data_IF_298216676921
#
_entry.id   IF_298216676921
#
_cell.length_a   1.000
_cell.length_b   1.000
_cell.length_c   1.000
_cell.angle_alpha   90.00
_cell.angle_beta   90.00
_cell.angle_gamma   90.00
#
_symmetry.space_group_name_H-M   'P 1'
#
loop_
_entity.id
_entity.type
_entity.pdbx_description
1 polymer ?
#
# COMPACT_ATOMS: atom_id res chain seq x y z
N UNK A 1 8.90 -16.57 -14.36
CA UNK A 1 9.78 -17.34 -13.22
C UNK A 1 9.29 -17.09 -11.72
N UNK A 2 8.50 -17.09 -11.87
CA UNK A 2 7.65 -17.22 -9.67
C UNK A 2 8.04 -17.98 -9.54
N UNK A 3 8.58 -18.32 -8.03
CA UNK A 3 8.51 -19.34 -7.09
C UNK A 3 8.50 -18.77 -5.71
N UNK A 4 7.44 -19.35 -5.06
CA UNK A 4 7.24 -19.47 -3.60
C UNK A 4 6.02 -19.02 -3.12
N UNK A 5 5.16 -19.57 -3.29
CA UNK A 5 3.84 -20.14 -2.18
C UNK A 5 4.21 -21.46 -2.06
N UNK A 6 4.54 -21.67 -0.81
CA UNK A 6 4.08 -23.28 -0.81
C UNK A 6 4.46 -23.56 1.22
N UNK A 7 3.69 -24.66 1.39
CA UNK A 7 2.64 -24.82 2.69
C UNK A 7 3.62 -26.66 3.44
N UNK A 8 3.76 -26.20 4.14
CA UNK A 8 3.89 -27.49 5.53
C UNK A 8 4.40 -28.70 5.46
N UNK A 9 4.98 -28.71 7.15
CA UNK A 9 5.12 -30.31 7.61
C UNK A 9 6.71 -30.88 8.05
N UNK A 10 6.98 -30.77 9.19
CA UNK A 10 7.63 -31.96 9.75
C UNK A 10 8.31 -32.64 9.97
N UNK A 11 9.67 -33.39 10.65
CA UNK A 11 10.21 -33.81 11.01
C UNK A 11 11.38 -34.15 10.70
N UNK A 12 11.98 -34.56 12.16
CA UNK A 12 13.07 -35.07 12.72
C UNK A 12 14.62 -34.57 11.99
N UNK A 13 15.56 -34.24 13.13
CA UNK A 13 16.63 -34.34 13.49
C UNK A 13 18.05 -34.92 12.96
N UNK A 14 19.35 -34.52 13.36
CA UNK A 14 20.38 -35.27 13.58
C UNK A 14 21.82 -35.66 12.20
N UNK A 15 22.57 -34.55 12.00
CA UNK A 15 24.16 -34.82 11.86
C UNK A 15 24.72 -34.76 10.45
N UNK A 16 25.86 -34.37 10.64
CA UNK A 16 27.35 -33.64 9.99
C UNK A 16 27.76 -33.56 8.37
N UNK A 17 28.46 -32.00 8.63
CA UNK A 17 29.48 -32.51 7.86
C UNK A 17 30.07 -31.13 6.83
N UNK A 18 30.24 -30.22 7.52
CA UNK A 18 31.00 -29.38 6.38
C UNK A 18 30.95 -28.43 5.29
N UNK A 19 31.04 -27.25 5.16
CA UNK A 19 31.98 -26.43 4.22
C UNK A 19 31.47 -24.76 4.57
N UNK A 20 31.95 -24.06 5.37
CA UNK A 20 32.83 -23.13 5.53
C UNK A 20 32.71 -22.25 3.72
N UNK A 21 32.50 -21.11 4.18
CA UNK A 21 31.92 -19.93 3.28
C UNK A 21 30.96 -19.99 2.72
N UNK A 22 29.82 -19.23 2.96
CA UNK A 22 30.09 -17.42 2.61
C UNK A 22 29.09 -16.26 4.16
N UNK A 23 29.98 -16.70 4.92
CA UNK A 23 29.18 -16.12 6.20
C UNK A 23 29.70 -14.91 6.95
N UNK A 24 30.16 -13.77 6.09
CA UNK A 24 31.12 -13.00 6.80
C UNK A 24 31.44 -11.56 5.93
N UNK A 25 29.72 -10.13 5.73
CA UNK A 25 30.28 -9.33 5.62
C UNK A 25 29.16 -8.01 6.32
N UNK A 26 29.00 -8.19 7.43
CA UNK A 26 28.50 -6.89 8.38
C UNK A 26 28.98 -6.99 9.07
N UNK A 27 30.38 -6.05 9.56
CA UNK A 27 30.68 -5.52 10.74
C UNK A 27 30.70 -3.63 10.89
N UNK A 28 30.30 -3.57 11.96
CA UNK A 28 29.39 -1.75 12.08
C UNK A 28 30.44 -0.78 11.27
N UNK A 29 30.04 0.39 10.53
CA UNK A 29 30.45 1.61 10.34
C UNK A 29 30.41 2.27 11.59
N UNK A 30 31.72 2.48 11.71
CA UNK A 30 32.04 3.31 13.26
C UNK A 30 32.41 4.40 12.23
N UNK A 31 31.00 5.70 11.81
CA UNK A 31 31.75 7.36 11.70
C UNK A 31 31.54 8.07 12.75
N UNK A 32 32.22 8.76 12.91
CA UNK A 32 32.34 9.88 14.03
C UNK A 32 31.10 11.04 13.67
N UNK A 33 30.53 11.32 15.45
CA UNK A 33 29.88 12.18 15.41
C UNK A 33 30.29 13.69 15.65
N UNK A 34 30.80 14.17 14.41
CA UNK A 34 30.51 15.96 14.77
C UNK A 34 29.28 16.92 14.63
N UNK A 35 28.92 16.51 15.68
CA UNK A 35 27.25 17.67 15.91
C UNK A 35 28.54 18.43 16.12
N UNK A 36 28.35 20.05 15.52
CA UNK A 36 28.81 21.08 16.31
C UNK A 36 27.68 21.79 16.38
N UNK A 37 28.11 22.38 17.54
CA UNK A 37 26.82 23.32 18.33
C UNK A 37 26.02 23.93 17.58
N UNK A 38 26.26 24.09 16.54
CA UNK A 38 25.07 24.88 15.33
C UNK A 38 23.65 23.76 14.89
N UNK A 39 24.07 22.91 14.96
CA UNK A 39 23.56 21.83 14.84
C UNK A 39 22.12 20.96 15.52
N UNK A 40 22.50 21.46 17.13
CA UNK A 40 22.41 21.32 18.32
C UNK A 40 21.02 22.32 18.77
N UNK A 41 20.63 23.21 17.70
CA UNK A 41 19.85 24.50 17.79
C UNK A 41 19.00 25.08 16.74
N UNK A 42 18.54 23.65 16.42
CA UNK A 42 17.19 23.99 15.30
C UNK A 42 16.35 23.06 15.50
N UNK A 43 15.66 22.39 16.29
CA UNK A 43 14.77 21.22 16.43
C UNK A 43 13.71 22.46 17.29
N UNK A 44 13.18 23.43 16.85
CA UNK A 44 11.66 23.96 16.09
C UNK A 44 10.51 22.51 15.48
N UNK A 45 9.74 22.81 16.83
CA UNK A 45 9.20 22.29 16.09
C UNK A 45 8.51 23.21 14.92
N UNK A 46 8.48 22.67 13.65
CA UNK A 46 8.10 23.59 12.68
C UNK A 46 6.18 23.59 12.98
N UNK A 47 6.15 25.04 12.98
CA UNK A 47 4.32 25.13 13.15
C UNK A 47 3.62 24.99 12.11
N UNK A 48 2.43 24.42 12.01
CA UNK A 48 1.77 24.44 10.78
C UNK A 48 2.05 25.34 10.06
N UNK A 49 1.66 26.45 9.78
CA UNK A 49 2.06 27.88 9.22
C UNK A 49 3.28 27.82 8.25
N UNK A 50 4.21 27.59 9.13
CA UNK A 50 5.62 27.14 8.18
C UNK A 50 5.90 25.89 7.48
N UNK A 51 4.75 25.26 8.08
CA UNK A 51 4.76 23.23 7.25
C UNK A 51 3.84 23.77 5.87
N UNK A 52 2.63 25.03 5.83
CA UNK A 52 1.95 24.80 5.08
C UNK A 52 2.65 25.80 4.35
N UNK A 53 3.61 27.31 4.27
CA UNK A 53 4.23 28.29 3.48
C UNK A 53 5.27 27.67 2.74
N UNK A 54 5.78 26.22 3.52
CA UNK A 54 7.23 25.21 2.78
C UNK A 54 6.55 24.34 1.60
N UNK A 55 4.91 23.97 1.41
CA UNK A 55 4.18 23.52 1.13
C UNK A 55 3.72 24.35 -0.51
N UNK A 56 3.46 25.84 0.06
CA UNK A 56 3.34 26.42 -0.87
C UNK A 56 4.15 26.69 -2.10
N UNK A 57 5.60 26.91 -1.45
CA UNK A 57 6.92 27.36 -1.87
C UNK A 57 7.19 26.13 -2.86
N UNK A 58 7.29 24.73 -2.32
CA UNK A 58 7.40 23.52 -3.18
C UNK A 58 6.24 23.28 -4.51
N UNK A 59 5.07 23.75 -4.34
CA UNK A 59 3.96 24.19 -5.79
C UNK A 59 4.93 24.90 -6.43
N UNK A 60 5.66 26.18 -6.15
CA UNK A 60 5.67 26.67 -6.95
C UNK A 60 6.49 26.21 -8.07
N UNK A 61 7.24 25.24 -7.87
CA UNK A 61 8.35 24.71 -8.77
C UNK A 61 9.87 25.09 -8.79
N UNK A 62 10.53 25.51 -7.85
CA UNK A 62 11.35 26.22 -7.70
C UNK A 62 12.48 25.86 -6.40
N UNK A 63 12.15 24.96 -5.56
CA UNK A 63 12.47 24.84 -4.19
C UNK A 63 13.88 25.44 -3.97
N UNK A 64 14.30 25.73 -2.96
CA UNK A 64 15.42 26.19 -2.60
C UNK A 64 16.18 24.58 -1.77
N UNK A 65 17.04 24.62 -1.82
CA UNK A 65 18.35 23.27 -0.60
C UNK A 65 17.61 24.05 0.09
N UNK A 66 17.18 24.84 0.76
CA UNK A 66 16.97 25.10 1.93
C UNK A 66 15.23 24.55 2.38
N UNK A 67 14.44 24.77 1.57
CA UNK A 67 12.99 24.38 2.10
C UNK A 67 13.09 22.44 0.93
N UNK A 68 14.17 21.81 0.37
CA UNK A 68 14.23 21.08 0.61
C UNK A 68 14.62 20.27 1.71
N UNK A 69 16.43 20.76 2.79
CA UNK A 69 15.78 20.01 3.56
C UNK A 69 14.90 20.10 4.85
N UNK A 70 14.48 21.67 4.63
CA UNK A 70 13.32 21.21 5.95
C UNK A 70 12.16 20.63 5.79
N UNK A 71 11.99 20.46 4.03
CA UNK A 71 10.44 18.98 4.17
C UNK A 71 11.61 17.56 4.58
N UNK A 72 12.71 17.30 3.83
CA UNK A 72 13.54 16.00 4.67
C UNK A 72 13.20 16.41 6.15
N UNK A 73 13.11 17.01 6.99
CA UNK A 73 13.51 16.87 8.44
C UNK A 73 11.75 17.01 8.59
N UNK A 74 10.72 17.40 7.80
CA UNK A 74 9.27 17.07 7.62
C UNK A 74 8.65 15.82 7.99
N UNK A 75 9.40 15.17 6.89
CA UNK A 75 8.73 13.65 6.39
C UNK A 75 9.66 12.76 7.37
N UNK A 76 10.85 12.87 7.63
CA UNK A 76 11.39 11.84 8.43
C UNK A 76 10.73 11.96 9.67
N UNK A 77 10.53 13.18 10.50
CA UNK A 77 9.44 13.45 11.40
C UNK A 77 8.70 12.48 11.61
N UNK A 78 7.95 11.90 11.10
CA UNK A 78 6.66 10.46 11.32
C UNK A 78 7.45 9.42 11.22
N UNK A 79 8.60 9.00 11.58
CA UNK A 79 9.25 7.67 11.40
C UNK A 79 9.00 7.12 12.95
N UNK A 80 8.79 7.49 14.01
CA UNK A 80 8.43 7.41 15.25
C UNK A 80 7.14 6.94 14.95
N UNK A 81 5.98 7.91 14.78
CA UNK A 81 4.80 7.29 14.73
C UNK A 81 4.29 5.99 13.70
N UNK A 82 4.79 6.14 12.26
CA UNK A 82 4.90 4.69 11.67
C UNK A 82 5.63 3.71 12.38
N UNK A 83 7.09 3.66 12.89
CA UNK A 83 7.02 2.21 13.84
C UNK A 83 5.99 1.86 14.45
N UNK A 84 5.52 3.16 15.57
CA UNK A 84 4.10 2.90 16.63
C UNK A 84 3.41 2.18 15.76
N UNK A 85 2.91 2.59 14.55
CA UNK A 85 1.17 1.94 14.04
C UNK A 85 1.93 0.40 13.32
N UNK A 86 3.18 0.60 12.48
CA UNK A 86 3.09 -0.76 12.33
C UNK A 86 3.85 -2.16 13.64
N UNK A 87 4.53 -1.89 14.75
CA UNK A 87 4.29 -2.47 15.97
C UNK A 87 3.21 -2.91 16.21
N UNK A 88 2.42 -1.55 16.82
CA UNK A 88 0.97 -2.15 17.15
C UNK A 88 -0.33 -2.89 16.52
N UNK A 89 0.41 -2.82 14.51
CA UNK A 89 -0.26 -3.54 14.17
C UNK A 89 0.20 -5.51 14.11
N UNK A 90 1.39 -5.25 14.36
CA UNK A 90 2.24 -6.88 14.32
C UNK A 90 2.02 -7.47 15.41
N UNK A 91 1.79 -6.84 16.82
CA UNK A 91 1.34 -7.04 18.13
C UNK A 91 0.49 -7.41 18.45
N UNK A 92 -0.38 -6.95 18.14
CA UNK A 92 -1.91 -6.62 18.59
C UNK A 92 -3.12 -7.60 17.80
N UNK A 93 -2.55 -6.96 16.55
CA UNK A 93 -3.63 -7.85 15.18
C UNK A 93 -3.04 -8.77 14.72
N UNK A 94 -1.63 -9.24 15.03
CA UNK A 94 -0.97 -10.34 14.28
C UNK A 94 -1.14 -9.98 13.02
N UNK A 95 -0.98 -9.05 12.25
CA UNK A 95 -0.65 -8.79 10.35
C UNK A 95 1.03 -8.35 10.73
N UNK A 96 0.68 -8.63 9.11
CA UNK A 96 2.36 -8.01 8.56
C UNK A 96 2.29 -7.13 7.79
N UNK A 97 2.17 -5.99 8.38
CA UNK A 97 2.05 -4.99 7.50
C UNK A 97 3.40 -4.12 6.18
N UNK A 98 3.45 -3.94 4.92
CA UNK A 98 4.44 -3.43 4.12
C UNK A 98 4.46 -1.71 4.21
N UNK A 99 5.36 -1.52 4.41
CA UNK A 99 5.16 0.32 4.46
C UNK A 99 6.58 0.72 4.42
N UNK A 100 6.44 2.05 4.28
CA UNK A 100 7.23 3.69 4.20
C UNK A 100 7.02 4.36 5.51
N UNK A 101 7.99 4.76 5.80
CA UNK A 101 8.21 5.73 7.16
C UNK A 101 8.06 7.18 7.16
N UNK A 102 8.51 7.33 5.48
CA UNK A 102 8.63 8.12 4.53
C UNK A 102 8.23 8.52 3.28
N UNK A 103 7.37 9.04 2.80
CA UNK A 103 7.40 9.10 0.95
C UNK A 103 8.42 10.16 0.48
N UNK A 104 8.94 10.00 -0.59
CA UNK A 104 9.54 10.54 -1.08
C UNK A 104 9.53 12.04 -1.44
N UNK A 105 10.35 12.95 -0.77
CA UNK A 105 10.43 14.25 -1.76
C UNK A 105 9.68 14.55 -3.00
N UNK A 106 10.48 13.95 -3.99
CA UNK A 106 9.16 14.42 -5.09
C UNK A 106 7.89 14.20 -5.38
N UNK A 107 7.24 12.65 -4.60
CA UNK A 107 6.25 12.45 -4.70
C UNK A 107 5.50 13.50 -3.63
N UNK A 108 6.01 13.82 -2.52
CA UNK A 108 5.32 14.71 -1.70
C UNK A 108 5.04 16.46 -2.72
N UNK A 109 5.79 16.15 -3.79
CA UNK A 109 5.75 17.41 -4.20
C UNK A 109 4.98 17.00 -5.42
N UNK A 110 5.30 16.16 -6.54
CA UNK A 110 4.24 15.83 -7.41
C UNK A 110 2.59 15.94 -6.47
N UNK A 111 2.41 15.82 -5.50
CA UNK A 111 1.01 15.42 -4.81
C UNK A 111 0.56 16.72 -4.98
N UNK A 112 1.31 17.88 -4.21
CA UNK A 112 0.99 18.71 -3.76
C UNK A 112 0.98 19.82 -5.24
N UNK A 113 1.06 19.44 -6.65
CA UNK A 113 0.79 19.94 -7.46
C UNK A 113 -0.23 19.73 -8.28
N UNK A 114 -0.54 18.33 -8.34
CA UNK A 114 -1.87 18.06 -8.37
C UNK A 114 -2.80 17.85 -7.50
N UNK A 115 -2.97 17.87 -6.23
CA UNK A 115 -3.79 18.24 -5.46
C UNK A 115 -4.02 19.58 -5.10
N UNK A 116 -5.04 20.29 -4.58
CA UNK A 116 -4.88 21.37 -4.28
C UNK A 116 -4.85 21.58 -2.71
N UNK A 117 -3.84 20.84 -2.08
CA UNK A 117 -3.89 20.10 -0.63
C UNK A 117 -3.03 21.25 0.02
N UNK A 118 -3.23 21.22 1.42
CA UNK A 118 -1.39 22.38 2.31
C UNK A 118 -0.87 21.33 2.38
N UNK A 119 0.53 20.90 3.10
CA UNK A 119 1.67 19.97 2.69
C UNK A 119 1.26 19.32 4.57
N UNK A 120 0.73 20.13 5.33
CA UNK A 120 -0.26 20.16 6.65
C UNK A 120 -0.84 19.10 6.58
N UNK A 121 -1.79 18.69 5.77
CA UNK A 121 -2.83 18.06 5.12
C UNK A 121 -2.88 16.28 4.56
N UNK A 122 -1.07 16.21 4.23
CA UNK A 122 -0.85 15.47 3.02
C UNK A 122 -0.46 14.07 4.49
N UNK A 123 -1.86 13.33 4.07
CA UNK A 123 -2.25 11.90 4.80
C UNK A 123 -1.21 10.91 4.77
N UNK A 124 -0.74 10.85 3.74
CA UNK A 124 0.29 9.62 3.04
C UNK A 124 1.78 10.11 2.94
N UNK A 125 1.93 10.68 4.33
CA UNK A 125 3.73 11.26 4.52
C UNK A 125 4.46 9.82 4.79
N UNK A 126 3.35 9.33 5.97
CA UNK A 126 3.76 7.86 6.39
C UNK A 126 2.84 6.84 6.04
N UNK A 127 3.13 6.10 6.00
CA UNK A 127 1.83 4.63 5.69
C UNK A 127 2.19 3.35 5.45
N UNK A 128 1.02 2.44 5.91
CA UNK A 128 1.63 1.24 5.91
C UNK A 128 0.78 0.64 4.96
N UNK A 129 0.74 -0.98 4.46
CA UNK A 129 -0.51 -1.46 3.63
C UNK A 129 -0.46 -2.57 4.21
N UNK A 130 -1.93 -3.03 4.48
CA UNK A 130 -2.17 -4.43 5.00
C UNK A 130 -3.59 -5.30 3.89
N UNK A 131 -2.46 -6.59 3.44
CA UNK A 131 -3.29 -6.89 2.48
C UNK A 131 -3.74 -8.27 3.05
N UNK A 132 -5.24 -8.39 3.03
CA UNK A 132 -5.57 -9.41 3.12
C UNK A 132 -6.55 -10.48 2.33
N UNK A 133 -6.82 -11.38 2.62
CA UNK A 133 -7.52 -12.69 1.47
C UNK A 133 -8.96 -11.82 0.84
N UNK A 134 -9.95 -11.53 1.58
CA UNK A 134 -11.07 -11.00 0.59
C UNK A 134 -11.56 -10.03 1.34
N UNK A 135 -12.65 -9.41 0.85
CA UNK A 135 -13.52 -8.25 1.56
C UNK A 135 -13.64 -8.16 2.77
N UNK A 136 -14.30 -9.35 3.07
CA UNK A 136 -14.92 -9.73 4.47
C UNK A 136 -13.85 -9.89 5.58
N UNK A 137 -12.68 -9.94 4.94
CA UNK A 137 -11.59 -10.28 6.23
C UNK A 137 -11.06 -8.70 6.17
N UNK A 138 -11.21 -7.81 4.83
CA UNK A 138 -10.88 -6.31 5.24
C UNK A 138 -11.87 -5.59 6.04
N UNK A 139 -13.24 -6.24 6.17
CA UNK A 139 -13.92 -5.49 6.95
C UNK A 139 -13.29 -5.76 8.25
N UNK A 140 -13.32 -6.71 8.94
CA UNK A 140 -12.73 -7.38 10.10
C UNK A 140 -11.50 -6.97 10.77
N UNK A 141 -10.88 -6.92 9.92
CA UNK A 141 -9.60 -6.07 9.55
C UNK A 141 -9.91 -4.26 10.17
N UNK A 142 -10.84 -3.66 9.22
CA UNK A 142 -10.70 -2.15 9.47
C UNK A 142 -11.38 -1.97 10.80
N UNK A 143 -12.59 -2.75 11.22
CA UNK A 143 -13.14 -2.28 12.49
C UNK A 143 -11.95 -2.77 13.55
N UNK A 144 -11.12 -3.96 13.57
CA UNK A 144 -9.75 -4.15 14.31
C UNK A 144 -9.11 -2.85 14.64
N UNK A 145 -8.30 -2.54 13.39
CA UNK A 145 -7.48 -1.02 12.85
C UNK A 145 -8.36 0.00 14.36
N UNK A 146 -9.82 0.31 13.74
CA UNK A 146 -10.39 1.54 14.43
C UNK A 146 -10.41 1.41 15.62
N UNK A 147 -10.23 0.19 16.46
CA UNK A 147 -10.28 -0.31 18.01
C UNK A 147 -9.02 -0.13 18.37
N UNK A 148 -7.93 -0.53 17.85
CA UNK A 148 -6.23 0.04 18.50
C UNK A 148 -6.28 0.96 18.17
N UNK A 149 -6.76 1.62 17.24
CA UNK A 149 -6.05 3.10 16.67
C UNK A 149 -7.37 3.90 16.81
N UNK A 150 -7.72 4.34 18.43
CA UNK A 150 -9.12 5.03 18.21
C UNK A 150 -8.69 6.74 18.04
N UNK A 151 -9.87 7.14 17.53
CA UNK A 151 -9.88 8.39 16.78
C UNK A 151 -9.11 8.38 15.06
N UNK A 152 -8.98 7.07 14.63
CA UNK A 152 -9.06 7.35 13.29
C UNK A 152 -9.96 7.14 12.81
N UNK A 153 -10.00 8.40 11.23
CA UNK A 153 -10.90 8.64 10.51
C UNK A 153 -10.67 7.16 9.17
N UNK A 154 -11.71 6.85 8.68
CA UNK A 154 -11.87 5.85 7.57
C UNK A 154 -12.16 6.65 6.40
N UNK A 155 -11.20 5.60 5.48
CA UNK A 155 -11.67 6.62 3.83
C UNK A 155 -12.14 5.64 3.13
N UNK A 156 -13.27 5.00 3.03
CA UNK A 156 -13.45 3.94 2.02
C UNK A 156 -13.45 4.14 0.40
N UNK A 157 -12.41 3.81 -0.38
CA UNK A 157 -12.77 4.40 -1.56
C UNK A 157 -13.55 2.97 -2.62
N UNK A 158 -13.90 2.27 -2.20
CA UNK A 158 -14.44 0.75 -2.42
C UNK A 158 -15.64 1.16 -3.51
N UNK A 159 -16.79 1.74 -2.85
CA UNK A 159 -17.83 2.06 -4.08
C UNK A 159 -17.73 3.51 -4.17
N UNK A 160 -16.48 4.62 -4.48
CA UNK A 160 -16.00 5.52 -5.45
C UNK A 160 -14.90 5.20 -5.95
N UNK A 161 -14.32 4.62 -6.71
CA UNK A 161 -13.08 3.99 -6.71
C UNK A 161 -12.37 5.55 -7.27
N UNK A 162 -10.81 5.71 -7.36
CA UNK A 162 -10.17 6.79 -8.18
C UNK A 162 -9.82 6.09 -9.22
N UNK A 163 -10.20 6.25 -10.40
CA UNK A 163 -9.90 5.69 -11.72
C UNK A 163 -9.37 4.02 -11.34
N UNK A 164 -10.34 3.46 -10.95
CA UNK A 164 -10.46 2.37 -10.42
C UNK A 164 -9.59 1.59 -9.23
N UNK A 165 -8.97 2.70 -8.87
CA UNK A 165 -8.42 2.23 -7.13
C UNK A 165 -8.70 2.29 -6.46
N UNK A 166 -9.08 0.92 -5.98
CA UNK A 166 -9.64 0.52 -4.76
C UNK A 166 -9.31 -0.17 -3.41
N UNK A 167 -9.53 1.14 -1.86
CA UNK A 167 -8.75 -0.06 -0.77
C UNK A 167 -9.95 0.96 0.39
N UNK A 168 -9.67 0.65 1.56
CA UNK A 168 -10.60 1.64 2.78
C UNK A 168 -8.80 1.62 3.50
N UNK A 169 -8.91 2.95 3.43
CA UNK A 169 -7.92 3.55 4.25
C UNK A 169 -8.11 4.14 5.61
N UNK A 170 -7.46 3.53 6.73
CA UNK A 170 -7.69 4.01 8.15
C UNK A 170 -6.43 5.23 8.45
N UNK A 171 -6.39 6.32 8.74
CA UNK A 171 -5.97 7.15 8.74
C UNK A 171 -5.58 7.21 10.58
N UNK A 172 -4.67 6.80 11.57
CA UNK A 172 -4.14 6.78 12.54
C UNK A 172 -3.54 8.21 12.84
N UNK A 173 -3.68 9.16 14.30
CA UNK A 173 -3.08 10.32 14.43
C UNK A 173 -2.36 9.50 15.89
N UNK A 174 -0.86 9.87 15.35
CA UNK A 174 0.10 9.89 16.67
C UNK A 174 0.71 11.32 16.92
N UNK A 175 0.73 11.88 18.12
CA UNK A 175 1.97 12.30 18.86
C UNK A 175 1.26 13.78 17.26
N UNK A 176 0.06 14.25 16.67
CA UNK A 176 0.04 14.97 15.81
C UNK A 176 0.45 14.58 14.64
N UNK A 177 0.82 13.69 14.38
CA UNK A 177 1.39 13.25 13.21
C UNK A 177 0.30 12.07 12.39
N UNK A 178 -0.11 12.12 11.04
CA UNK A 178 -1.12 11.36 10.57
C UNK A 178 -0.38 10.07 9.69
N UNK A 179 -0.56 8.81 9.69
CA UNK A 179 0.16 7.60 9.62
C UNK A 179 -1.59 6.86 8.63
N UNK A 180 -1.20 6.52 7.04
CA UNK A 180 -2.18 6.13 6.57
C UNK A 180 -2.39 4.40 6.56
N UNK A 181 -2.88 4.10 6.81
CA UNK A 181 -3.34 2.25 6.62
C UNK A 181 -4.22 2.02 5.81
N UNK A 182 -3.40 1.32 4.57
CA UNK A 182 -4.15 1.07 3.52
C UNK A 182 -4.11 -0.17 3.51
N UNK A 183 -6.11 -0.74 3.87
CA UNK A 183 -6.39 -2.22 3.95
C UNK A 183 -6.64 -2.37 2.70
N UNK A 184 -6.13 -3.87 2.01
CA UNK A 184 -6.40 -4.00 0.40
C UNK A 184 -6.71 -5.36 0.49
N UNK A 185 -8.32 -5.72 0.48
CA UNK A 185 -7.92 -7.49 -0.96
C UNK A 185 -7.27 -7.94 -1.57
N UNK A 186 -6.92 -9.16 -2.11
CA UNK A 186 -5.85 -9.56 -2.48
C UNK A 186 -6.38 -8.97 -4.07
N UNK A 187 -7.31 -9.10 -4.44
CA UNK A 187 -7.57 -8.56 -5.77
C UNK A 187 -7.40 -7.08 -6.17
N UNK A 188 -7.77 -6.35 -4.77
CA UNK A 188 -7.58 -4.61 -5.30
C UNK A 188 -6.04 -4.59 -5.18
N UNK A 189 -4.95 -5.40 -3.81
CA UNK A 189 -3.69 -5.37 -3.95
C UNK A 189 -3.27 -5.66 -5.63
N UNK A 190 -3.85 -6.94 -6.12
CA UNK A 190 -3.29 -7.27 -7.85
C UNK A 190 -3.62 -5.80 -8.69
N UNK A 191 -4.71 -5.53 -8.95
CA UNK A 191 -5.54 -4.17 -9.38
C UNK A 191 -4.14 -3.04 -9.73
N UNK A 192 -4.24 -2.93 -8.12
CA UNK A 192 -3.12 -1.65 -7.84
C UNK A 192 -1.38 -1.66 -8.38
N UNK A 193 -1.47 -2.96 -8.47
CA UNK A 193 0.30 -3.15 -8.45
C UNK A 193 0.06 -3.22 -10.34
N UNK A 194 -0.99 -3.81 -10.89
CA UNK A 194 -1.15 -3.68 -12.42
C UNK A 194 -0.60 -2.34 -12.83
N UNK A 195 -1.62 -1.62 -12.29
CA UNK A 195 -2.24 -0.13 -12.88
C UNK A 195 -0.62 0.98 -12.33
N UNK A 196 -0.04 -0.10 -11.58
CA UNK A 196 1.33 1.20 -10.88
C UNK A 196 1.82 0.32 -12.03
N UNK A 197 2.49 -0.90 -12.55
CA UNK A 197 3.31 -1.50 -13.49
C UNK A 197 3.15 -0.66 -14.67
N UNK A 198 1.80 -0.53 -15.15
CA UNK A 198 1.42 -0.28 -16.45
C UNK A 198 1.56 1.19 -16.61
N UNK A 199 1.98 2.28 -15.17
CA UNK A 199 2.36 3.55 -15.39
C UNK A 199 3.86 3.71 -15.18
N UNK A 200 4.46 2.88 -15.10
CA UNK A 200 6.14 2.50 -14.95
C UNK A 200 6.73 2.30 -15.87
N UNK A 201 5.53 1.53 -16.80
CA UNK A 201 6.27 0.94 -18.48
C UNK A 201 6.12 1.30 -19.27
N UNK A 202 4.52 2.11 -19.45
CA UNK A 202 3.66 2.65 -20.89
C UNK A 202 3.54 4.19 -20.49
N UNK A 203 3.02 4.64 -19.65
CA UNK A 203 2.74 5.93 -19.34
C UNK A 203 2.69 6.40 -17.85
N UNK A 204 2.82 7.48 -17.01
CA UNK A 204 2.57 7.85 -16.04
C UNK A 204 1.05 8.75 -15.39
N UNK A 205 0.50 8.98 -16.89
CA UNK A 205 -1.26 9.27 -17.00
C UNK A 205 -1.93 8.41 -16.43
N UNK A 206 -1.12 7.13 -16.87
CA UNK A 206 -2.23 6.01 -16.24
C UNK A 206 -2.48 5.84 -15.13
N UNK A 207 -2.19 6.14 -13.89
CA UNK A 207 -2.76 6.49 -12.05
C UNK A 207 -3.71 7.25 -12.22
N UNK A 208 -4.14 8.05 -13.53
CA UNK A 208 -5.08 8.76 -13.13
C UNK A 208 -6.44 9.05 -14.48
N UNK A 209 -6.01 8.01 -14.76
CA UNK A 209 -7.27 7.39 -15.85
C UNK A 209 -6.69 7.54 -17.49
N UNK A 210 -5.85 8.41 -17.90
CA UNK A 210 -5.00 8.39 -19.02
C UNK A 210 -3.97 7.18 -19.25
N UNK A 211 -3.38 7.58 -20.67
CA UNK A 211 -2.36 6.65 -21.28
C UNK A 211 -3.13 5.51 -22.20
N UNK A 212 -2.93 4.93 -23.05
CA UNK A 212 -3.12 4.50 -24.50
C UNK A 212 -4.90 3.40 -23.94
N UNK A 213 -5.45 3.34 -25.06
CA UNK A 213 -6.90 3.00 -24.96
C UNK A 213 -6.27 1.18 -24.19
N UNK A 214 -5.72 0.66 -25.15
CA UNK A 214 -5.31 -0.98 -24.49
C UNK A 214 -5.30 -1.43 -23.25
N UNK A 215 -4.44 -0.27 -22.53
CA UNK A 215 -4.03 -0.58 -21.57
C UNK A 215 -5.06 -0.08 -20.33
N UNK A 216 -5.99 0.72 -20.53
CA UNK A 216 -6.84 1.42 -20.10
C UNK A 216 -8.13 0.26 -19.88
N UNK A 217 -8.18 -0.17 -21.18
CA UNK A 217 -9.32 -1.09 -21.52
C UNK A 217 -9.27 -2.44 -20.57
N UNK A 218 -7.75 -2.85 -20.57
CA UNK A 218 -7.14 -3.95 -19.79
C UNK A 218 -7.68 -3.72 -18.46
N UNK A 219 -7.33 -2.57 -18.10
CA UNK A 219 -6.96 -1.79 -16.44
C UNK A 219 -8.95 -2.17 -15.80
N UNK A 220 -9.56 -1.64 -16.93
CA UNK A 220 -11.19 -1.92 -16.52
C UNK A 220 -11.82 -3.02 -16.65
N UNK A 221 -11.47 -3.97 -17.23
CA UNK A 221 -11.84 -5.24 -17.42
C UNK A 221 -11.09 -5.96 -16.13
N UNK A 222 -10.05 -5.93 -15.85
CA UNK A 222 -9.60 -6.36 -14.47
C UNK A 222 -10.31 -5.89 -12.79
N UNK A 223 -10.89 -4.92 -13.14
CA UNK A 223 -11.24 -4.02 -12.51
C UNK A 223 -13.08 -4.44 -12.14
N UNK A 224 -13.58 -4.56 -13.07
CA UNK A 224 -15.03 -4.93 -13.40
C UNK A 224 -15.23 -6.55 -12.72
N UNK A 225 -14.13 -6.98 -13.38
CA UNK A 225 -13.97 -8.87 -12.63
C UNK A 225 -13.44 -8.95 -11.09
N UNK A 226 -12.79 -8.33 -10.88
CA UNK A 226 -12.49 -8.25 -9.37
C UNK A 226 -13.34 -7.51 -8.38
N UNK A 227 -14.04 -7.11 -9.02
CA UNK A 227 -15.70 -6.44 -8.14
C UNK A 227 -16.38 -7.04 -8.46
N UNK A 228 -16.87 -7.81 -9.38
CA UNK A 228 -18.06 -9.01 -9.25
C UNK A 228 -17.77 -9.89 -8.19
N UNK A 229 -16.36 -10.33 -7.69
CA UNK A 229 -15.63 -11.23 -7.14
C UNK A 229 -15.69 -10.71 -5.73
N UNK A 230 -15.84 -9.70 -5.68
CA UNK A 230 -15.89 -8.94 -4.20
C UNK A 230 -17.65 -8.99 -4.02
N UNK A 231 -18.15 -8.83 -4.87
CA UNK A 231 -19.63 -8.62 -4.64
C UNK A 231 -20.47 -9.99 -4.15
N UNK A 232 -19.76 -11.07 -4.19
CA UNK A 232 -19.95 -12.76 -4.29
C UNK A 232 -19.30 -12.93 -3.02
N UNK A 233 -17.59 -12.65 -2.42
CA UNK A 233 -17.53 -12.11 -1.60
C UNK A 233 -18.30 -11.38 -0.15
N UNK A 234 -18.88 -10.47 -0.63
CA UNK A 234 -19.86 -10.08 0.33
C UNK A 234 -21.28 -10.54 0.57
N UNK A 235 -21.33 -11.87 -0.48
CA UNK A 235 -23.18 -12.25 -0.28
C UNK A 235 -22.47 -13.62 0.37
N UNK A 236 -21.65 -13.71 0.26
CA UNK A 236 -21.35 -14.92 1.68
C UNK A 236 -21.29 -15.02 2.73
N UNK A 237 -20.74 -13.86 2.85
CA UNK A 237 -20.28 -13.21 4.36
C UNK A 237 -21.78 -12.76 5.13
N UNK A 238 -22.93 -12.00 4.08
CA UNK A 238 -24.07 -12.35 4.50
C UNK A 238 -24.47 -13.13 5.20
N UNK A 239 -24.46 -14.43 3.85
CA UNK A 239 -25.30 -15.28 3.99
C UNK A 239 -24.99 -16.06 5.32
N UNK A 240 -23.70 -16.38 5.85
CA UNK A 240 -22.84 -17.17 6.88
C UNK A 240 -23.02 -16.53 7.87
N UNK A 241 -23.39 -15.38 8.52
CA UNK A 241 -24.43 -14.90 8.90
C UNK A 241 -26.11 -14.47 9.56
N UNK A 242 -26.45 -15.28 8.41
CA UNK A 242 -27.54 -15.16 8.79
C UNK A 242 -28.37 -16.91 8.98
N UNK A 243 -27.89 -17.52 10.28
CA UNK A 243 -28.48 -19.09 10.64
C UNK A 243 -28.59 -19.87 9.47
N UNK A 244 -27.50 -20.60 9.00
CA UNK A 244 -27.08 -21.80 7.90
C UNK A 244 -28.47 -22.48 8.20
N UNK A 245 -29.46 -22.12 6.49
CA UNK A 245 -30.09 -23.60 5.77
C UNK A 245 -29.81 -23.99 5.23
N UNK A 246 -29.98 -25.05 4.59
CA UNK A 246 -29.36 -26.31 3.62
C UNK A 246 -29.52 -25.53 2.93
N UNK A 247 -30.28 -24.13 1.73
CA UNK A 247 -30.18 -23.54 0.91
C UNK A 247 -28.86 -22.76 0.55
N UNK A 248 -28.80 -21.89 1.90
CA UNK A 248 -27.41 -21.37 1.64
C UNK A 248 -26.73 -21.53 1.66
N UNK A 249 -26.16 -22.84 2.40
CA UNK A 249 -25.16 -24.16 1.92
C UNK A 249 -24.87 -24.46 0.52
N UNK A 250 -25.78 -24.30 -0.03
CA UNK A 250 -25.48 -24.57 -1.79
C UNK A 250 -25.29 -23.34 -2.18
N UNK A 251 -26.07 -22.47 -1.86
CA UNK A 251 -25.46 -20.84 -2.56
C UNK A 251 -24.65 -20.45 -2.48
N UNK A 252 -23.74 -20.89 -1.31
CA UNK A 252 -22.29 -20.83 -0.48
C UNK A 252 -21.51 -21.12 -1.25
N UNK A 253 -21.44 -22.15 -1.34
CA UNK A 253 -20.65 -23.32 -2.20
C UNK A 253 -20.26 -23.15 -3.87
N UNK A 254 -21.71 -22.76 -4.56
CA UNK A 254 -22.03 -22.17 -5.80
C UNK A 254 -20.70 -21.33 -5.91
N UNK A 255 -21.12 -19.75 -5.16
CA UNK A 255 -20.09 -18.86 -4.91
C UNK A 255 -18.89 -19.19 -4.43
N UNK A 256 -18.56 -20.07 -4.11
CA UNK A 256 -17.17 -20.27 -3.47
C UNK A 256 -16.35 -21.09 -5.16
N UNK A 257 -17.17 -21.70 -5.67
CA UNK A 257 -16.63 -22.37 -6.99
C UNK A 257 -16.41 -21.34 -7.82
N UNK A 258 -17.36 -20.58 -7.96
CA UNK A 258 -17.06 -19.47 -9.05
C UNK A 258 -16.10 -18.06 -8.91
N UNK A 259 -15.89 -18.01 -7.75
CA UNK A 259 -14.70 -17.34 -7.30
C UNK A 259 -13.39 -17.93 -7.59
N UNK A 260 -13.39 -19.45 -7.04
CA UNK A 260 -12.17 -20.68 -7.35
C UNK A 260 -11.90 -20.28 -8.54
N UNK A 261 -12.61 -20.42 -9.31
CA UNK A 261 -12.74 -20.09 -10.96
C UNK A 261 -11.99 -19.42 -11.59
N UNK A 262 -12.35 -18.03 -10.78
CA UNK A 262 -12.03 -16.67 -11.20
C UNK A 262 -10.53 -16.59 -11.09
N UNK A 263 -10.04 -17.07 -10.26
CA UNK A 263 -8.67 -17.07 -9.47
C UNK A 263 -7.51 -16.88 -10.90
N UNK A 264 -7.98 -18.58 -11.04
CA UNK A 264 -7.61 -19.13 -12.16
C UNK A 264 -7.66 -18.57 -13.28
N UNK A 265 -8.02 -18.01 -13.62
CA UNK A 265 -8.50 -17.33 -15.29
C UNK A 265 -7.74 -16.02 -14.79
N UNK A 266 -7.86 -15.45 -14.08
CA UNK A 266 -7.00 -14.33 -13.65
C UNK A 266 -5.62 -14.21 -13.97
N UNK A 267 -5.00 -15.15 -13.74
CA UNK A 267 -3.39 -15.36 -13.13
C UNK A 267 -3.16 -15.37 -14.66
N UNK A 268 -3.72 -16.30 -15.83
CA UNK A 268 -3.37 -16.25 -17.03
C UNK A 268 -3.86 -14.83 -17.94
N UNK A 269 -4.66 -14.36 -17.66
CA UNK A 269 -4.95 -12.45 -18.08
C UNK A 269 -4.08 -11.18 -17.58
N UNK A 270 -3.93 -11.24 -16.35
CA UNK A 270 -2.81 -10.79 -16.01
C UNK A 270 -1.18 -11.17 -16.92
N UNK A 271 -0.64 -12.52 -16.44
CA UNK A 271 0.65 -12.60 -17.37
C UNK A 271 0.51 -12.38 -18.89
N UNK A 272 -0.78 -12.16 -19.93
CA UNK A 272 -1.12 -11.99 -21.17
C UNK A 272 -0.91 -10.94 -21.17
N UNK A 273 -1.36 -9.88 -20.56
CA UNK A 273 -1.01 -8.40 -20.24
C UNK A 273 0.05 -8.07 -19.91
N UNK A 274 0.52 -8.52 -18.97
CA UNK A 274 2.25 -8.20 -18.58
C UNK A 274 2.79 -8.43 -20.11
N UNK A 275 2.50 -8.90 -20.89
CA UNK A 275 3.25 -9.61 -22.51
C UNK A 275 2.81 -8.41 -22.87
N UNK A 276 1.67 -8.76 -23.29
CA UNK A 276 1.51 -7.25 -24.56
C UNK A 276 1.98 -5.74 -23.95
N UNK A 277 1.90 -5.44 -22.88
CA UNK A 277 2.61 -4.30 -22.28
C UNK A 277 4.27 -4.25 -22.94
N UNK A 278 5.02 -5.19 -22.60
CA UNK A 278 6.61 -5.57 -22.90
C UNK A 278 6.13 -5.05 -24.96
N UNK A 279 5.44 -5.63 -25.43
CA UNK A 279 5.84 -5.86 -26.44
C UNK A 279 5.72 -4.65 -26.98
N UNK A 280 4.16 -3.56 -26.30
CA UNK A 280 4.06 -2.07 -27.37
C UNK A 280 5.61 -1.24 -26.73
N UNK A 281 6.06 -1.53 -25.65
CA UNK A 281 7.54 -0.68 -25.76
C UNK A 281 8.95 -1.13 -26.33
N UNK A 282 8.61 -2.16 -27.21
CA UNK A 282 9.61 -2.92 -27.87
C UNK A 282 9.42 -2.09 -29.19
N UNK A 283 7.86 -2.22 -29.62
CA UNK A 283 7.65 -0.93 -30.81
C UNK A 283 8.06 0.37 -30.77
N UNK A 284 8.09 1.13 -29.43
CA UNK A 284 8.33 2.91 -29.66
C UNK A 284 9.96 2.92 -29.36
N UNK A 285 10.79 1.65 -29.56
CA UNK A 285 12.08 2.10 -29.70
C UNK A 285 12.77 1.72 -30.85
#
# INVERSE_FOLDING_TARGET
>A
MCDSICLSLSGKDERLGGSQGIFRLLEPWKGRRILTKKAKQLTAKLSKTQIDRLGDRLREGSPSDSDLRLLDEYRLSFGKAFETVVRTIREQLQLEPTGRPAKSTSSIVEKLHRESIRLSQVQDIAGCRVVVADVAEQERVVVSLCAVFPGASVVDRRAKPSYGYRAVHVIASLSGKLVEIQVRSLLQHLWAELSEKASDIVDPAIKYGGGPDPVRELLTSVFTAAAEVEADEEEIARLEEQHVPEQHQRDIQELRAKIEHFYESIAYDVDKAISLLKKQKGQKR
#
